data_IF_403737842595
#
_entry.id   IF_403737842595
#
_cell.length_a   1.000
_cell.length_b   1.000
_cell.length_c   1.000
_cell.angle_alpha   90.00
_cell.angle_beta   90.00
_cell.angle_gamma   90.00
#
_symmetry.space_group_name_H-M   'P 1'
#
loop_
_entity.id
_entity.type
_entity.pdbx_description
1 polymer ?
#
# COMPACT_ATOMS: atom_id res chain seq x y z
N UNK A 1 -4.23 -20.53 -14.16
CA UNK A 1 -5.37 -20.41 -13.72
C UNK A 1 -5.96 -19.65 -14.10
N UNK A 2 -7.21 -19.19 -14.71
CA UNK A 2 -8.02 -18.30 -14.82
C UNK A 2 -8.35 -17.41 -13.84
N UNK A 3 -8.70 -16.48 -13.53
CA UNK A 3 -9.31 -15.63 -12.38
C UNK A 3 -8.19 -15.54 -10.77
N UNK A 4 -6.82 -16.29 -11.36
CA UNK A 4 -6.05 -16.12 -9.68
C UNK A 4 -6.03 -15.18 -9.29
N UNK A 5 -5.76 -13.86 -9.27
CA UNK A 5 -5.60 -12.84 -9.04
C UNK A 5 -6.68 -12.17 -8.53
N UNK A 6 -7.95 -12.27 -9.20
CA UNK A 6 -9.49 -11.98 -8.40
C UNK A 6 -9.65 -12.66 -7.41
N UNK A 7 -9.49 -14.34 -6.89
CA UNK A 7 -9.33 -14.62 -6.03
C UNK A 7 -8.43 -14.37 -4.88
N UNK A 8 -7.04 -13.96 -5.24
CA UNK A 8 -6.17 -13.60 -4.33
C UNK A 8 -7.04 -12.18 -3.67
N UNK A 9 -7.31 -11.18 -4.31
CA UNK A 9 -7.93 -9.95 -4.14
C UNK A 9 -9.04 -10.58 -2.85
N UNK A 10 -9.89 -11.53 -3.27
CA UNK A 10 -11.03 -11.39 -2.44
C UNK A 10 -11.05 -12.19 -1.50
N UNK A 11 -9.60 -13.21 -1.46
CA UNK A 11 -9.55 -13.91 0.23
C UNK A 11 -8.44 -12.56 0.60
N UNK A 12 -8.14 -11.74 0.47
CA UNK A 12 -7.21 -10.74 1.11
C UNK A 12 -8.55 -9.92 1.48
N UNK A 13 -9.13 -9.56 0.98
CA UNK A 13 -10.01 -8.40 1.34
C UNK A 13 -11.30 -9.28 2.94
N UNK A 14 -11.75 -10.41 2.35
CA UNK A 14 -12.24 -10.95 3.17
C UNK A 14 -12.42 -11.17 4.95
N UNK A 15 -10.96 -11.41 5.14
CA UNK A 15 -10.61 -11.44 6.74
C UNK A 15 -11.08 -10.06 7.27
N UNK A 16 -10.21 -8.95 6.87
CA UNK A 16 -10.40 -8.01 7.20
C UNK A 16 -12.06 -7.05 6.94
N UNK A 17 -12.45 -7.52 6.10
CA UNK A 17 -14.02 -6.82 5.75
C UNK A 17 -14.90 -7.79 6.76
N UNK A 18 -14.97 -9.01 7.28
CA UNK A 18 -15.88 -9.45 7.65
C UNK A 18 -15.39 -9.21 9.53
N UNK A 19 -14.49 -9.24 9.93
CA UNK A 19 -13.54 -8.20 10.96
C UNK A 19 -14.13 -6.92 11.29
N UNK A 20 -14.72 -6.53 10.22
CA UNK A 20 -14.41 -5.03 10.22
C UNK A 20 -15.56 -4.78 11.15
N UNK A 21 -16.78 -5.65 11.18
CA UNK A 21 -17.79 -5.61 11.89
C UNK A 21 -17.96 -6.29 13.77
N UNK A 22 -16.95 -6.64 13.96
CA UNK A 22 -16.11 -6.46 15.35
C UNK A 22 -16.55 -5.06 16.46
N UNK A 23 -17.50 -5.47 16.83
CA UNK A 23 -18.01 -4.44 18.38
C UNK A 23 -17.11 -3.98 18.76
N UNK A 24 -15.74 -4.02 19.13
CA UNK A 24 -14.98 -3.58 19.80
C UNK A 24 -13.85 -2.47 18.58
N UNK A 25 -13.34 -3.17 17.66
CA UNK A 25 -13.15 -1.97 16.59
C UNK A 25 -13.59 -0.94 15.57
N UNK A 26 -14.99 -1.65 15.66
CA UNK A 26 -16.30 -1.41 15.00
C UNK A 26 -15.91 -0.52 13.20
N UNK A 27 -14.96 -0.96 13.01
CA UNK A 27 -14.27 -0.45 11.74
C UNK A 27 -15.28 0.12 10.60
N UNK A 28 -16.56 -0.41 9.99
CA UNK A 28 -17.30 -0.04 9.30
C UNK A 28 -18.29 1.70 9.90
N UNK A 29 -17.74 1.44 10.76
CA UNK A 29 -18.47 3.32 11.43
C UNK A 29 -17.40 4.00 10.94
N UNK A 30 -15.86 3.77 10.72
CA UNK A 30 -14.44 4.59 9.90
C UNK A 30 -14.62 4.35 8.25
N UNK A 31 -15.73 4.14 7.72
CA UNK A 31 -15.78 4.06 6.59
C UNK A 31 -15.97 5.25 5.60
N UNK A 32 -16.79 6.46 6.16
CA UNK A 32 -16.71 7.46 5.79
C UNK A 32 -15.55 8.41 5.57
N UNK A 33 -14.42 8.13 6.40
CA UNK A 33 -13.25 8.52 6.39
C UNK A 33 -12.41 7.92 5.75
N UNK A 34 -12.68 6.82 5.42
CA UNK A 34 -11.70 5.15 4.99
C UNK A 34 -11.63 5.56 3.19
N UNK A 35 -13.13 5.53 2.64
CA UNK A 35 -13.77 5.15 1.35
C UNK A 35 -13.32 6.70 0.40
N UNK A 36 -13.50 8.22 0.96
CA UNK A 36 -12.31 9.28 0.00
C UNK A 36 -11.50 9.28 0.07
N UNK A 37 -10.57 8.58 1.09
CA UNK A 37 -8.99 8.30 1.41
C UNK A 37 -8.26 7.81 0.49
N UNK A 38 -9.23 6.40 -0.27
CA UNK A 38 -9.02 5.30 -1.01
C UNK A 38 -9.15 6.40 -2.75
N UNK A 39 -9.91 6.50 -2.45
CA UNK A 39 -10.56 7.18 -3.78
C UNK A 39 -9.18 8.24 -4.34
N UNK A 40 -8.89 8.96 -3.61
CA UNK A 40 -7.98 10.30 -3.73
C UNK A 40 -6.31 9.01 -3.87
N UNK A 41 -6.49 8.61 -3.48
CA UNK A 41 -5.01 7.49 -3.73
C UNK A 41 -4.81 6.95 -4.95
N UNK A 42 -6.11 6.51 -5.55
CA UNK A 42 -6.77 6.16 -6.79
C UNK A 42 -6.56 6.63 -7.81
N UNK A 43 -7.18 8.27 -7.16
CA UNK A 43 -6.71 9.16 -8.46
C UNK A 43 -5.73 9.35 -8.79
N UNK A 44 -4.46 9.40 -7.71
CA UNK A 44 -2.96 9.59 -8.04
C UNK A 44 -1.98 8.23 -8.81
N UNK A 45 -2.59 7.23 -8.06
CA UNK A 45 -1.99 5.85 -8.44
C UNK A 45 -2.29 5.23 -9.62
N UNK A 46 -3.49 5.23 -9.94
CA UNK A 46 -4.21 4.72 -10.98
C UNK A 46 -3.50 5.19 -12.82
N UNK A 47 -3.33 7.01 -13.03
CA UNK A 47 -2.66 7.12 -13.61
C UNK A 47 -0.87 7.02 -14.09
N UNK A 48 -0.57 6.99 -12.66
CA UNK A 48 0.91 6.34 -12.56
C UNK A 48 0.65 5.00 -12.65
N UNK A 49 0.33 4.17 -12.51
CA UNK A 49 0.23 2.20 -12.74
C UNK A 49 -0.20 2.49 -14.59
N UNK A 50 -1.22 2.91 -15.09
CA UNK A 50 -1.27 3.07 -16.72
C UNK A 50 -0.25 3.14 -17.14
N UNK A 51 0.63 4.78 -16.79
CA UNK A 51 1.56 4.82 -17.87
C UNK A 51 3.21 4.24 -17.02
N UNK A 52 3.28 3.33 -16.18
CA UNK A 52 4.06 2.31 -15.64
C UNK A 52 3.72 0.89 -16.67
N UNK A 53 2.85 0.39 -17.17
CA UNK A 53 2.37 -0.10 -17.99
C UNK A 53 2.44 -0.59 -19.16
N UNK A 54 2.14 1.09 -19.99
CA UNK A 54 2.24 1.29 -20.86
C UNK A 54 3.76 1.44 -21.84
N UNK A 55 4.73 1.90 -20.47
CA UNK A 55 6.00 1.95 -21.13
C UNK A 55 6.51 0.59 -20.49
N UNK A 56 5.94 -0.42 -20.71
CA UNK A 56 6.78 -1.79 -20.02
C UNK A 56 7.19 -1.79 -19.02
N UNK A 57 7.72 -1.00 -18.00
CA UNK A 57 8.09 -0.52 -16.39
C UNK A 57 7.71 -1.92 -15.54
N UNK A 58 6.34 -2.40 -15.85
CA UNK A 58 5.85 -3.61 -14.79
C UNK A 58 5.07 -4.05 -15.85
N UNK A 59 4.13 -4.99 -15.99
CA UNK A 59 2.86 -5.45 -16.70
C UNK A 59 2.26 -7.07 -16.02
N UNK A 60 1.26 -7.33 -16.57
CA UNK A 60 0.24 -8.00 -16.14
C UNK A 60 0.67 -9.57 -16.88
N UNK A 61 0.38 -10.88 -16.48
CA UNK A 61 0.12 -11.99 -17.34
C UNK A 61 -1.33 -12.07 -17.36
N UNK A 62 -1.76 -12.31 -18.67
CA UNK A 62 -3.27 -12.82 -19.03
C UNK A 62 -3.87 -13.71 -18.67
N UNK A 63 -2.81 -14.91 -18.72
CA UNK A 63 -2.93 -16.00 -18.05
C UNK A 63 -3.90 -16.28 -16.66
N UNK A 64 -4.00 -15.28 -16.03
CA UNK A 64 -4.30 -15.32 -14.77
C UNK A 64 -4.81 -14.20 -14.19
N UNK A 65 -5.65 -13.97 -15.21
CA UNK A 65 -6.62 -12.51 -15.38
C UNK A 65 -8.32 -12.83 -15.63
N UNK A 66 -8.99 -11.83 -15.63
CA UNK A 66 -10.33 -12.51 -16.17
C UNK A 66 -10.87 -11.89 -17.11
N UNK A 67 -9.62 -11.06 -17.59
CA UNK A 67 -9.95 -10.43 -19.02
C UNK A 67 -10.41 -9.23 -19.56
N UNK A 68 -11.07 -8.60 -18.27
CA UNK A 68 -11.68 -7.04 -18.08
C UNK A 68 -10.78 -6.24 -18.05
N UNK A 69 -9.93 -5.42 -18.97
CA UNK A 69 -8.90 -4.56 -18.74
C UNK A 69 -9.68 -3.42 -18.98
N UNK A 70 -9.31 -2.10 -18.02
CA UNK A 70 -9.76 -0.51 -17.95
C UNK A 70 -8.22 0.10 -18.02
N UNK A 71 -8.80 1.13 -18.63
CA UNK A 71 -7.11 1.83 -18.94
C UNK A 71 -5.31 1.09 -19.20
N UNK A 72 -5.80 0.07 -19.51
CA UNK A 72 -4.53 -0.77 -19.90
C UNK A 72 -4.31 -1.05 -18.11
N UNK A 73 -5.00 -1.59 -17.42
CA UNK A 73 -4.80 -2.07 -15.86
C UNK A 73 -5.87 -3.21 -15.80
N UNK A 74 -5.65 -4.36 -15.41
CA UNK A 74 -7.20 -5.79 -15.28
C UNK A 74 -7.83 -4.88 -14.28
N UNK A 75 -8.78 -5.52 -14.43
CA UNK A 75 -9.93 -5.28 -13.27
C UNK A 75 -9.41 -5.59 -11.66
N UNK A 76 -8.62 -6.78 -11.75
CA UNK A 76 -8.26 -7.15 -10.88
C UNK A 76 -7.14 -6.15 -9.79
N UNK A 77 -6.14 -5.66 -10.47
CA UNK A 77 -5.31 -4.31 -9.95
C UNK A 77 -6.33 -3.00 -9.77
N UNK A 78 -6.99 -2.75 -10.31
CA UNK A 78 -8.35 -1.97 -9.71
C UNK A 78 -8.59 -2.38 -8.40
N UNK A 79 -9.19 -3.32 -8.20
CA UNK A 79 -9.63 -4.44 -7.29
C UNK A 79 -8.67 -4.46 -5.82
N UNK A 80 -7.22 -4.43 -6.02
CA UNK A 80 -5.96 -4.42 -5.47
C UNK A 80 -5.82 -2.72 -4.98
N UNK A 81 -6.04 -1.88 -5.72
CA UNK A 81 -5.74 -0.43 -5.00
C UNK A 81 -7.30 -0.22 -4.09
N UNK A 82 -7.98 -1.03 -4.15
CA UNK A 82 -9.05 -0.75 -3.00
C UNK A 82 -9.11 -1.85 -1.49
N UNK A 83 -8.79 -3.37 -2.35
CA UNK A 83 -8.41 -4.09 -1.19
C UNK A 83 -7.36 -4.15 0.28
N UNK A 84 -6.33 -3.57 -0.78
CA UNK A 84 -4.59 -3.47 0.54
C UNK A 84 -5.40 -2.44 0.97
N UNK A 85 -5.54 -1.01 0.66
CA UNK A 85 -5.57 -0.04 1.54
C UNK A 85 -6.61 -0.26 2.58
N UNK A 86 -7.64 -0.88 2.27
CA UNK A 86 -8.60 -1.66 3.62
C UNK A 86 -7.99 -2.22 4.36
N UNK A 87 -7.58 -3.24 4.28
CA UNK A 87 -6.65 -3.61 5.14
C UNK A 87 -5.83 -3.30 5.86
N UNK A 88 -4.81 -2.46 5.00
CA UNK A 88 -3.93 -1.91 5.97
C UNK A 88 -4.37 -0.71 7.19
N UNK A 89 -5.53 -0.19 6.22
CA UNK A 89 -5.97 0.44 7.63
C UNK A 89 -6.97 0.14 8.89
N UNK A 90 -7.52 -1.25 7.99
CA UNK A 90 -7.75 -1.87 9.35
C UNK A 90 -6.93 -2.53 10.09
N UNK A 91 -5.97 -2.91 9.73
CA UNK A 91 -4.99 -3.43 10.49
C UNK A 91 -4.49 -2.36 11.49
N UNK A 92 -4.03 -1.32 11.19
CA UNK A 92 -3.52 -0.03 12.02
C UNK A 92 -5.25 0.26 12.89
N UNK A 93 -6.18 0.69 12.86
CA UNK A 93 -7.62 0.42 13.92
C UNK A 93 -7.16 -0.52 14.77
N UNK A 94 -7.08 -1.62 14.62
CA UNK A 94 -6.78 -3.10 15.01
C UNK A 94 -5.74 -2.90 16.57
N UNK A 95 -4.61 -2.39 15.99
CA UNK A 95 -3.00 -2.56 16.56
C UNK A 95 -3.62 -1.26 17.78
N UNK A 96 -4.17 0.07 16.98
CA UNK A 96 -4.74 1.11 18.24
C UNK A 96 -4.89 0.72 19.42
N UNK A 97 -6.40 -0.47 18.93
CA UNK A 97 -7.52 -0.53 19.81
C UNK A 97 -6.60 -2.24 21.05
N UNK A 98 -5.92 -2.84 20.45
CA UNK A 98 -5.64 -4.22 21.16
C UNK A 98 -4.53 -4.45 21.12
N UNK A 99 -3.38 -2.97 20.60
CA UNK A 99 -1.89 -3.19 21.29
C UNK A 99 -1.80 -1.68 22.13
N UNK A 100 -0.37 -1.72 22.59
CA UNK A 100 -0.02 -0.57 22.87
C UNK A 100 1.00 -0.30 22.18
N UNK A 101 1.47 0.90 21.97
CA UNK A 101 2.36 1.52 20.92
C UNK A 101 4.00 1.64 21.56
N UNK A 102 4.83 0.30 21.06
CA UNK A 102 5.93 -0.24 22.06
C UNK A 102 7.24 0.83 20.70
N UNK A 103 6.55 1.38 19.27
CA UNK A 103 7.25 1.88 18.74
C UNK A 103 7.09 3.77 18.56
N UNK A 104 6.46 4.06 19.22
CA UNK A 104 6.51 5.61 19.78
C UNK A 104 7.07 6.43 20.06
N UNK A 105 8.29 5.96 20.71
CA UNK A 105 9.93 6.80 20.62
C UNK A 105 10.66 6.55 19.66
N UNK A 106 10.63 5.36 19.28
CA UNK A 106 12.09 4.91 17.93
C UNK A 106 11.35 5.36 16.82
N UNK A 107 9.97 5.44 16.32
CA UNK A 107 9.21 5.34 15.26
C UNK A 107 10.01 6.45 14.28
N UNK A 108 9.68 8.07 14.94
CA UNK A 108 10.00 9.36 14.30
C UNK A 108 11.85 8.98 13.72
N UNK A 109 12.64 9.16 14.56
CA UNK A 109 14.36 8.46 13.89
C UNK A 109 14.05 7.86 13.06
N UNK A 110 13.61 6.51 13.04
CA UNK A 110 13.45 5.47 11.92
C UNK A 110 13.07 6.03 10.63
N UNK A 111 11.57 6.54 10.54
CA UNK A 111 11.35 7.26 9.70
C UNK A 111 11.99 8.23 8.85
N UNK A 112 12.67 9.17 9.60
CA UNK A 112 13.72 10.00 9.28
C UNK A 112 14.89 9.84 8.55
N UNK A 113 15.71 8.78 9.49
CA UNK A 113 16.65 7.97 8.41
C UNK A 113 16.27 7.45 7.51
N UNK A 114 14.70 6.34 7.47
CA UNK A 114 14.87 5.64 6.32
C UNK A 114 14.28 6.76 4.92
N UNK A 115 13.72 7.72 5.55
CA UNK A 115 12.86 8.89 4.64
C UNK A 115 14.68 9.50 3.55
N UNK A 116 15.28 9.60 4.48
CA UNK A 116 16.91 10.39 4.35
C UNK A 116 17.40 9.41 2.82
N UNK A 117 17.45 8.44 3.35
CA UNK A 117 18.12 7.08 2.71
C UNK A 117 17.73 6.91 1.32
N UNK A 118 15.97 6.73 1.70
CA UNK A 118 15.55 6.90 0.30
C UNK A 118 15.32 7.42 -0.54
N UNK A 119 15.76 8.91 -0.19
CA UNK A 119 15.40 10.34 -1.06
C UNK A 119 17.10 10.23 -1.61
N UNK A 120 18.28 9.67 -1.19
CA UNK A 120 19.53 9.78 -1.23
C UNK A 120 19.60 8.49 -2.47
N UNK A 121 19.09 7.52 -2.44
CA UNK A 121 18.94 6.47 -3.42
C UNK A 121 18.42 6.54 -4.42
N UNK A 122 17.26 7.17 -4.32
CA UNK A 122 15.95 7.97 -5.48
C UNK A 122 16.66 8.41 -6.10
N UNK A 123 17.41 9.82 -5.54
CA UNK A 123 18.34 10.63 -6.55
C UNK A 123 19.62 10.28 -7.69
N UNK A 124 20.32 9.06 -6.53
CA UNK A 124 21.24 8.66 -7.14
C UNK A 124 20.87 7.42 -8.44
N UNK A 125 19.37 7.27 -8.13
CA UNK A 125 19.13 6.08 -9.22
C UNK A 125 17.95 6.86 -9.81
N UNK A 126 18.05 7.86 -10.58
CA UNK A 126 17.04 8.86 -11.13
C UNK A 126 16.72 8.13 -12.75
N UNK A 127 17.51 7.46 -12.56
CA UNK A 127 17.20 6.72 -14.83
C UNK A 127 16.82 5.57 -14.45
N UNK A 128 15.92 4.96 -13.73
CA UNK A 128 15.63 3.76 -13.42
C UNK A 128 14.37 4.57 -12.04
N UNK A 129 13.15 4.38 -13.85
CA UNK A 129 11.93 4.91 -12.97
C UNK A 129 11.27 4.27 -11.69
N UNK A 130 10.85 2.93 -11.86
CA UNK A 130 10.66 2.37 -10.97
C UNK A 130 11.39 2.46 -9.36
N UNK A 131 12.25 2.41 -8.91
CA UNK A 131 13.57 2.72 -7.96
C UNK A 131 13.25 4.40 -7.92
N UNK A 132 12.97 5.55 -8.62
CA UNK A 132 13.14 6.66 -8.76
C UNK A 132 12.03 7.24 -7.78
N UNK A 133 10.57 6.67 -8.62
CA UNK A 133 9.30 7.20 -8.26
C UNK A 133 9.62 7.22 -6.62
N UNK A 134 9.20 5.46 -6.37
CA UNK A 134 8.94 4.69 -5.06
C UNK A 134 9.37 5.33 -3.70
N UNK A 135 11.32 5.56 -4.22
CA UNK A 135 11.87 5.71 -3.06
C UNK A 135 11.46 7.38 -3.01
N UNK A 136 11.85 8.45 -3.77
CA UNK A 136 11.52 10.08 -3.49
C UNK A 136 9.86 9.80 -3.21
N UNK A 137 8.76 9.22 -3.83
CA UNK A 137 7.81 9.51 -3.11
C UNK A 137 7.45 9.01 -1.90
N UNK A 138 8.07 7.73 -1.41
CA UNK A 138 8.15 7.13 -0.26
C UNK A 138 8.88 8.34 0.39
N UNK A 139 10.08 8.09 0.29
CA UNK A 139 10.84 9.39 1.07
C UNK A 139 9.84 10.91 1.45
N UNK A 140 9.42 11.64 0.70
CA UNK A 140 8.24 12.72 0.78
C UNK A 140 7.47 12.26 1.84
N UNK A 141 6.63 11.45 1.24
CA UNK A 141 5.28 11.21 1.99
C UNK A 141 5.41 10.90 3.53
N UNK A 142 6.94 10.07 3.64
CA UNK A 142 6.87 10.01 5.06
C UNK A 142 7.06 11.27 5.57
N UNK A 143 7.62 12.35 5.08
CA UNK A 143 8.24 13.97 5.62
C UNK A 143 6.60 14.22 6.19
N UNK A 144 6.03 14.39 5.21
CA UNK A 144 4.06 14.70 4.89
C UNK A 144 3.71 14.20 6.08
N UNK A 145 3.86 12.62 6.65
CA UNK A 145 3.17 12.02 7.93
C UNK A 145 3.40 12.90 8.50
N UNK A 146 4.68 13.16 9.14
CA UNK A 146 5.11 13.90 10.32
C UNK A 146 4.34 15.02 11.26
N UNK A 147 3.81 15.62 9.91
CA UNK A 147 2.82 17.11 10.06
C UNK A 147 1.45 16.75 10.35
N UNK A 148 0.81 15.38 10.27
CA UNK A 148 -0.23 15.18 10.03
C UNK A 148 -0.52 13.81 11.38
N UNK A 149 0.33 12.93 11.29
CA UNK A 149 0.45 11.51 12.11
C UNK A 149 1.05 11.80 13.68
N UNK A 150 1.29 12.45 13.90
CA UNK A 150 2.24 12.97 15.33
C UNK A 150 2.44 12.16 16.10
N UNK A 151 1.43 11.88 17.14
CA UNK A 151 1.58 11.17 18.00
C UNK A 151 0.84 9.24 17.66
N UNK A 152 0.82 9.48 16.72
CA UNK A 152 0.13 8.25 15.75
C UNK A 152 1.36 7.53 14.85
N UNK A 153 2.70 8.34 14.71
CA UNK A 153 3.25 7.54 14.23
C UNK A 153 4.15 6.20 14.69
N UNK A 154 4.11 6.08 16.20
CA UNK A 154 4.63 4.27 16.33
C UNK A 154 3.41 4.12 15.95
N UNK A 155 2.27 3.93 16.21
CA UNK A 155 1.13 2.74 15.57
C UNK A 155 1.09 2.62 13.86
N UNK A 156 1.14 4.04 13.00
CA UNK A 156 1.57 3.70 11.91
C UNK A 156 2.77 2.88 11.09
N UNK A 157 4.23 3.08 12.44
CA UNK A 157 4.87 2.40 11.57
C UNK A 157 4.37 0.66 11.78
N UNK A 158 4.00 0.78 13.03
CA UNK A 158 3.52 -0.59 13.92
C UNK A 158 2.98 -1.22 12.54
N UNK A 159 1.79 -0.77 12.02
CA UNK A 159 0.86 -1.46 11.42
C UNK A 159 1.40 -1.39 9.42
N UNK A 160 2.20 -0.66 9.48
CA UNK A 160 3.33 -0.94 8.17
C UNK A 160 3.97 -2.27 8.39
N UNK A 161 4.74 -2.51 9.08
CA UNK A 161 5.09 -3.71 9.60
C UNK A 161 4.54 -4.99 9.73
N UNK A 162 3.79 -5.10 10.60
CA UNK A 162 2.45 -5.97 10.63
C UNK A 162 1.86 -5.88 9.16
N UNK A 163 1.73 -5.17 8.50
CA UNK A 163 0.89 -5.44 7.09
C UNK A 163 2.00 -5.94 5.72
N UNK A 164 3.28 -6.05 6.28
CA UNK A 164 4.38 -6.50 5.58
C UNK A 164 4.40 -7.65 5.24
N UNK A 165 3.75 -8.65 6.57
CA UNK A 165 3.43 -9.97 6.53
C UNK A 165 2.44 -10.30 5.00
N UNK A 166 1.27 -10.09 5.64
CA UNK A 166 0.05 -10.44 4.02
C UNK A 166 1.02 -9.80 3.14
N UNK A 167 1.23 -8.51 3.03
CA UNK A 167 1.73 -7.93 1.89
C UNK A 167 2.60 -9.10 1.45
N UNK A 168 3.83 -9.18 1.87
CA UNK A 168 4.66 -10.02 1.04
C UNK A 168 4.21 -11.68 0.64
N UNK A 169 3.21 -12.28 1.17
CA UNK A 169 3.33 -13.40 1.14
C UNK A 169 2.16 -13.52 -0.46
N UNK A 170 0.74 -12.24 -0.38
CA UNK A 170 0.15 -11.48 -1.21
C UNK A 170 1.23 -11.53 -2.82
N UNK A 171 2.03 -10.84 -2.45
CA UNK A 171 3.30 -10.41 -3.53
C UNK A 171 4.23 -11.33 -3.90
N UNK A 172 4.15 -12.09 -2.88
CA UNK A 172 5.19 -13.37 -3.17
C UNK A 172 4.26 -13.92 -4.41
N UNK A 173 3.10 -14.12 -4.29
CA UNK A 173 2.18 -15.42 -5.03
C UNK A 173 2.47 -14.39 -6.53
N UNK A 174 2.20 -13.06 -6.46
CA UNK A 174 1.62 -12.18 -7.95
C UNK A 174 3.14 -12.24 -8.35
N UNK A 175 3.82 -12.25 -8.22
CA UNK A 175 5.61 -12.02 -8.38
C UNK A 175 5.80 -13.49 -9.19
N UNK A 176 5.35 -14.76 -8.75
CA UNK A 176 6.10 -15.97 -9.10
C UNK A 176 6.53 -16.65 -8.16
N UNK A 177 6.63 -16.97 -7.07
CA UNK A 177 7.04 -17.54 -5.66
C UNK A 177 6.54 -18.89 -5.58
N UNK A 178 4.86 -18.77 -6.59
CA UNK A 178 4.55 -20.40 -6.74
C UNK A 178 3.85 -20.41 -7.72
N UNK A 179 4.35 -19.40 -8.96
CA UNK A 179 3.91 -19.96 -10.45
C UNK A 179 4.86 -20.15 -10.87
N UNK A 180 4.57 -21.19 -12.02
CA UNK A 180 6.22 -21.16 -13.12
C UNK A 180 6.19 -19.58 -13.84
N UNK A 181 5.34 -18.84 -13.97
CA UNK A 181 5.21 -17.46 -14.66
C UNK A 181 4.32 -16.43 -13.93
N UNK A 182 4.86 -15.20 -13.58
CA UNK A 182 4.20 -14.36 -12.49
C UNK A 182 2.96 -14.08 -13.10
N UNK A 183 2.18 -13.18 -11.84
CA UNK A 183 0.90 -12.67 -12.50
C UNK A 183 1.73 -11.17 -12.68
N UNK A 184 2.25 -10.49 -11.63
CA UNK A 184 3.10 -9.42 -12.12
C UNK A 184 4.35 -9.07 -12.29
N UNK A 185 4.75 -9.08 -14.00
CA UNK A 185 6.21 -9.10 -13.68
C UNK A 185 6.53 -7.69 -13.77
N UNK A 186 7.92 -7.51 -13.85
CA UNK A 186 8.90 -6.25 -13.45
C UNK A 186 10.10 -6.16 -14.78
N UNK A 187 10.41 -4.95 -15.38
CA UNK A 187 11.35 -5.01 -15.96
C UNK A 187 12.66 -4.39 -15.02
N UNK A 188 13.99 -5.37 -14.46
CA UNK A 188 14.73 -5.06 -14.10
C UNK A 188 15.38 -3.72 -14.62
N UNK A 189 15.32 -3.25 -15.65
CA UNK A 189 16.37 -2.41 -16.50
C UNK A 189 15.79 -0.66 -15.65
N UNK A 190 14.36 -0.98 -15.55
CA UNK A 190 14.15 -0.02 -14.22
C UNK A 190 14.02 0.13 -12.85
N UNK A 191 14.25 -1.35 -12.42
CA UNK A 191 14.79 -1.18 -10.97
C UNK A 191 16.15 -1.92 -10.27
N UNK A 192 16.17 -1.75 -9.08
CA UNK A 192 17.40 -2.12 -8.51
C UNK A 192 17.93 -3.43 -8.81
N UNK A 193 17.29 -4.55 -9.57
CA UNK A 193 17.32 -6.28 -9.92
C UNK A 193 17.97 -6.68 -7.84
N UNK A 194 16.73 -6.07 -6.79
CA UNK A 194 16.84 -6.60 -5.76
C UNK A 194 16.12 -7.38 -5.97
N UNK A 195 15.65 -8.03 -5.29
CA UNK A 195 14.62 -8.89 -4.53
C UNK A 195 14.23 -9.79 -3.40
N UNK A 196 13.31 -9.50 -2.59
CA UNK A 196 12.75 -10.02 -1.53
C UNK A 196 12.08 -11.45 -2.04
N UNK A 197 12.59 -12.69 -1.79
CA UNK A 197 11.97 -13.78 -2.69
C UNK A 197 11.69 -13.35 -4.59
N UNK A 198 10.77 -13.31 -4.96
CA UNK A 198 10.67 -12.87 -5.78
C UNK A 198 10.33 -11.10 -6.26
N UNK A 199 10.10 -10.71 -5.34
CA UNK A 199 9.42 -9.67 -5.24
C UNK A 199 10.82 -8.39 -5.20
N UNK A 200 10.47 -6.93 -6.41
CA UNK A 200 11.67 -6.15 -6.06
C UNK A 200 11.58 -5.28 -4.66
N UNK A 201 12.72 -5.11 -4.10
CA UNK A 201 12.36 -4.72 -2.88
C UNK A 201 11.73 -3.11 -2.76
N UNK A 202 11.57 -2.42 -3.84
CA UNK A 202 10.68 -1.60 -4.38
C UNK A 202 9.42 -1.33 -3.75
N UNK A 203 8.94 -2.62 -3.98
CA UNK A 203 7.08 -2.78 -3.51
C UNK A 203 6.70 -2.89 -1.98
N UNK A 204 8.06 -2.85 -1.24
CA UNK A 204 7.81 -2.78 0.08
C UNK A 204 7.27 -1.13 0.31
N UNK A 205 8.44 -0.06 -0.35
CA UNK A 205 8.55 0.98 -0.26
C UNK A 205 7.45 2.05 -1.12
N UNK A 206 6.76 0.72 -1.89
CA UNK A 206 5.71 2.01 -2.92
C UNK A 206 4.33 1.15 -1.99
N UNK A 207 4.68 0.20 -1.16
CA UNK A 207 3.55 0.20 0.10
C UNK A 207 3.29 0.83 1.06
N UNK A 208 4.47 1.30 1.46
CA UNK A 208 4.90 2.26 2.49
C UNK A 208 4.48 3.79 2.06
N UNK A 209 4.47 4.00 0.99
CA UNK A 209 4.34 4.94 -0.13
C UNK A 209 2.55 5.36 0.02
N UNK A 210 1.55 4.22 -0.50
CA UNK A 210 0.81 4.60 -0.79
C UNK A 210 -0.23 4.41 0.58
N UNK A 211 0.16 3.51 1.82
CA UNK A 211 -0.30 3.44 2.71
C UNK A 211 -0.27 4.48 4.05
N UNK A 212 1.11 5.36 3.76
CA UNK A 212 1.04 6.70 4.53
C UNK A 212 0.39 7.41 3.85
N UNK A 213 -0.23 7.81 2.52
CA UNK A 213 -0.89 8.54 1.76
C UNK A 213 -1.97 8.23 2.19
N UNK A 214 -2.61 7.33 2.14
CA UNK A 214 -4.07 6.95 2.71
C UNK A 214 -4.36 7.36 4.06
N UNK A 215 -3.11 6.99 4.87
CA UNK A 215 -3.70 6.76 6.27
C UNK A 215 -3.42 8.42 6.87
N UNK A 216 -2.78 9.13 6.13
CA UNK A 216 -2.94 10.61 6.28
C UNK A 216 -4.05 11.00 6.17
N UNK A 217 -4.74 10.81 4.89
CA UNK A 217 -6.13 11.14 4.51
C UNK A 217 -7.46 10.93 5.35
N UNK A 218 -6.88 9.71 5.66
CA UNK A 218 -8.09 8.98 6.54
C UNK A 218 -8.02 9.38 7.99
N UNK A 219 -6.47 9.59 8.58
CA UNK A 219 -6.68 10.61 9.80
C UNK A 219 -7.32 12.22 9.84
N UNK A 220 -6.94 12.78 8.46
CA UNK A 220 -7.91 13.82 8.83
C UNK A 220 -9.16 13.96 8.56
N UNK A 221 -9.59 13.10 7.54
CA UNK A 221 -11.47 13.11 7.17
C UNK A 221 -11.78 12.73 8.67
N UNK A 222 -11.02 11.53 9.26
CA UNK A 222 -11.80 11.20 10.69
C UNK A 222 -12.19 12.07 12.04
N UNK A 223 -10.81 12.96 11.94
CA UNK A 223 -11.30 14.40 12.35
C UNK A 223 -12.28 15.11 11.90
N UNK A 224 -12.25 15.40 10.76
CA UNK A 224 -13.14 16.13 10.46
C UNK A 224 -14.55 15.48 10.32
N UNK A 225 -14.84 14.51 9.98
CA UNK A 225 -16.38 13.83 10.73
C UNK A 225 -16.20 13.65 11.88
N UNK A 226 -15.33 13.16 13.10
CA UNK A 226 -16.14 13.37 13.97
C UNK A 226 -16.69 15.13 14.66
N UNK A 227 -15.66 15.99 14.38
CA UNK A 227 -16.26 17.36 14.53
C UNK A 227 -17.52 18.22 14.11
N UNK A 228 -18.13 17.17 12.61
CA UNK A 228 -19.45 17.28 12.66
C UNK A 228 -20.61 16.49 12.81
N UNK A 229 -20.02 15.22 13.69
CA UNK A 229 -20.91 14.24 14.45
C UNK A 229 -21.02 15.05 15.51
N UNK A 230 -20.90 16.34 15.88
CA UNK A 230 -20.69 16.04 17.23
C UNK A 230 -21.18 17.86 17.45
N UNK A 231 -21.65 18.62 16.08
CA UNK A 231 -22.49 19.83 15.68
C UNK A 231 -23.72 19.31 15.70
#
# INVERSE_FOLDING_TARGET
>A
MNYLYLWIDLFSFLGPFLLSFDKKVAFYKKWKALLPSIVIMMLLFIPWDVYFTVNGIWGFNEKYLCGLEILHLPIEEWLFFIVVPYACVFIYECLRVYSKDFLRHVAKPILLMLSIALVIVGMYKINNAYTAVNFLGAGVMILISFFTLKDKLGYSLFAYLVGLIPFLLVNGVLTGSMLDEPIVWYNDEENLGIRIFTIPVEDTFYFLFFFLLVLVLYEKFKAYFLIQGNS
#
